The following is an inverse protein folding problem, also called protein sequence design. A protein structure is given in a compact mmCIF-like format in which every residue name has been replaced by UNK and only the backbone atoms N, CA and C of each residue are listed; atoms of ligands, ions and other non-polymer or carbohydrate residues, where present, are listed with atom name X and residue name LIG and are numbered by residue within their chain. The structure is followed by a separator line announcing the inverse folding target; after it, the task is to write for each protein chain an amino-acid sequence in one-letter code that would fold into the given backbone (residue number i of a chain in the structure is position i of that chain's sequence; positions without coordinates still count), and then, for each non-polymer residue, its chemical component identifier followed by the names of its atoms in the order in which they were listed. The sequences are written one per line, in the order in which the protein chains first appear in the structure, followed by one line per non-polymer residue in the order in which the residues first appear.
data_IF_050110661769
#
_entry.id   IF_050110661769
#
_cell.length_a   1.000
_cell.length_b   1.000
_cell.length_c   1.000
_cell.angle_alpha   90.00
_cell.angle_beta   90.00
_cell.angle_gamma   90.00
#
_symmetry.space_group_name_H-M   'P 1'
#
loop_
_entity.id
_entity.type
_entity.pdbx_description
1 polymer ?
#
# COMPACT_ATOMS: atom_id res chain seq x y z
N UNK A 1 -17.88 4.38 10.25
CA UNK A 1 -16.42 4.42 10.67
C UNK A 1 -15.92 5.78 10.16
N UNK A 2 -14.85 6.32 10.44
CA UNK A 2 -14.46 7.53 10.04
C UNK A 2 -13.12 7.27 9.34
N UNK A 3 -12.97 7.62 7.83
CA UNK A 3 -11.78 7.22 7.21
C UNK A 3 -11.12 8.75 6.98
N UNK A 4 -9.68 8.98 7.19
CA UNK A 4 -8.92 10.12 7.20
C UNK A 4 -7.37 10.29 6.36
N UNK A 5 -7.12 10.99 6.06
CA UNK A 5 -5.99 11.15 5.21
C UNK A 5 -5.19 12.62 6.31
N UNK A 6 -3.89 12.38 6.33
CA UNK A 6 -2.67 12.93 7.39
C UNK A 6 -1.92 12.86 7.13
N UNK A 7 -1.13 14.06 7.01
CA UNK A 7 0.15 14.39 6.87
C UNK A 7 1.12 13.36 7.99
N UNK A 8 1.68 12.60 7.24
CA UNK A 8 2.85 11.69 8.02
C UNK A 8 3.76 12.48 9.03
N UNK A 9 4.33 13.45 8.48
CA UNK A 9 5.10 14.42 9.68
C UNK A 9 4.56 15.13 10.84
N UNK A 10 3.28 15.96 10.68
CA UNK A 10 2.84 16.91 11.00
C UNK A 10 1.64 16.07 11.92
N UNK A 11 1.10 14.99 11.53
CA UNK A 11 -0.25 14.30 11.96
C UNK A 11 -1.10 15.37 11.76
N UNK A 12 -1.17 16.34 10.74
CA UNK A 12 -2.13 17.40 10.12
C UNK A 12 -3.11 16.27 9.64
N UNK A 13 -4.44 16.65 10.04
CA UNK A 13 -5.99 15.98 9.31
C UNK A 13 -6.30 16.95 8.17
N UNK A 14 -5.72 15.98 7.15
CA UNK A 14 -5.88 16.66 5.54
C UNK A 14 -7.17 16.74 4.84
N UNK A 15 -7.56 15.45 4.93
CA UNK A 15 -9.34 15.41 4.43
C UNK A 15 -9.64 14.18 5.32
N UNK A 16 -10.89 14.12 5.51
CA UNK A 16 -11.62 12.82 6.18
C UNK A 16 -13.13 12.80 5.79
N UNK A 17 -14.03 11.82 6.26
CA UNK A 17 -14.96 12.13 5.33
C UNK A 17 -16.04 10.28 6.67
N UNK A 18 -17.15 10.52 6.81
CA UNK A 18 -17.28 9.85 7.78
C UNK A 18 -18.37 8.95 6.81
N UNK A 19 -17.86 7.03 6.79
CA UNK A 19 -18.50 6.49 6.23
C UNK A 19 -19.72 5.96 7.32
N UNK A 20 -20.75 5.87 6.34
CA UNK A 20 -22.37 5.68 6.70
C UNK A 20 -22.27 4.44 6.71
N UNK A 21 -21.81 3.01 6.20
CA UNK A 21 -21.96 1.92 5.59
C UNK A 21 -23.30 1.92 4.41
N UNK A 22 -23.80 2.86 3.87
CA UNK A 22 -25.16 2.87 2.80
C UNK A 22 -24.50 3.54 1.72
N UNK A 23 -23.84 2.92 0.81
CA UNK A 23 -23.68 3.96 -0.17
C UNK A 23 -25.02 4.27 -1.09
N UNK A 24 -24.92 5.80 -1.36
CA UNK A 24 -25.88 6.42 -2.13
C UNK A 24 -26.09 5.34 -3.59
N UNK A 25 -27.10 4.92 -3.55
CA UNK A 25 -26.84 3.97 -5.12
C UNK A 25 -27.05 4.51 -5.99
N UNK A 26 -26.71 5.39 -6.35
CA UNK A 26 -27.34 5.95 -7.65
C UNK A 26 -25.63 6.21 -8.74
N UNK A 27 -24.31 5.64 -7.66
CA UNK A 27 -23.35 5.41 -8.70
C UNK A 27 -23.17 3.57 -8.95
N UNK A 28 -23.26 3.40 -10.49
CA UNK A 28 -22.86 2.50 -10.67
C UNK A 28 -21.06 2.06 -10.26
N UNK A 29 -20.91 1.77 -9.15
CA UNK A 29 -19.31 1.88 -8.75
C UNK A 29 -18.70 0.52 -9.89
N UNK A 30 -17.71 1.05 -10.42
CA UNK A 30 -16.97 0.31 -11.31
C UNK A 30 -15.39 -0.33 -10.32
N UNK A 31 -15.17 0.23 -8.81
CA UNK A 31 -14.61 -0.77 -8.34
C UNK A 31 -14.89 -0.59 -6.45
N UNK A 32 -14.23 -1.74 -6.13
CA UNK A 32 -14.33 -1.89 -4.73
C UNK A 32 -14.33 -0.83 -3.82
N UNK A 33 -15.32 -0.66 -2.71
CA UNK A 33 -15.57 0.36 -1.80
C UNK A 33 -14.96 0.83 -1.02
N UNK A 34 -13.38 0.26 -0.86
CA UNK A 34 -12.60 0.73 -0.29
C UNK A 34 -11.15 1.72 -1.21
N UNK A 35 -11.55 0.90 -2.35
CA UNK A 35 -10.72 1.96 -3.42
C UNK A 35 -11.63 2.80 -3.72
N UNK A 36 -12.28 3.39 -3.54
CA UNK A 36 -13.37 4.32 -3.84
C UNK A 36 -13.21 5.03 -2.88
N UNK A 37 -13.38 4.90 -1.45
CA UNK A 37 -12.99 5.63 0.03
C UNK A 37 -11.49 6.23 -0.19
N UNK A 38 -10.41 5.37 -0.63
CA UNK A 38 -8.68 6.06 -0.66
C UNK A 38 -9.08 7.16 -2.18
N UNK A 39 -9.55 6.92 -3.25
CA UNK A 39 -9.27 7.85 -4.43
C UNK A 39 -10.66 8.96 -4.16
N UNK A 40 -11.20 8.92 -2.76
CA UNK A 40 -12.54 10.48 -2.72
C UNK A 40 -11.30 10.82 -1.61
N UNK A 41 -10.84 10.27 -0.64
CA UNK A 41 -9.52 10.75 0.30
C UNK A 41 -9.16 11.69 -0.75
N UNK A 42 -7.86 10.87 -1.54
CA UNK A 42 -6.90 11.42 -2.21
C UNK A 42 -6.83 12.03 -3.11
N UNK A 43 -8.06 12.47 -3.68
CA UNK A 43 -8.55 13.39 -4.66
C UNK A 43 -7.92 14.64 -4.70
N UNK A 44 -8.02 15.16 -3.75
CA UNK A 44 -6.89 16.57 -3.36
C UNK A 44 -5.51 16.86 -3.69
N UNK A 45 -4.74 15.72 -3.33
CA UNK A 45 -3.32 15.17 -4.03
C UNK A 45 -3.15 14.68 -5.49
N UNK A 46 -4.36 14.46 -6.17
CA UNK A 46 -4.02 14.07 -7.53
C UNK A 46 -3.14 15.17 -8.32
N UNK A 47 -2.31 14.76 -9.45
CA UNK A 47 -1.44 15.95 -10.30
C UNK A 47 -0.11 16.28 -9.01
N UNK A 48 -0.51 16.19 -7.88
CA UNK A 48 0.96 16.74 -7.02
C UNK A 48 2.48 15.86 -7.02
N UNK A 49 1.95 14.53 -7.53
CA UNK A 49 3.50 13.66 -6.86
C UNK A 49 3.51 13.15 -6.16
N UNK A 50 2.71 13.35 -4.91
CA UNK A 50 2.75 13.08 -3.00
C UNK A 50 2.80 11.01 -3.58
N UNK A 51 2.97 10.85 -2.17
CA UNK A 51 2.94 9.63 -1.80
C UNK A 51 2.27 9.28 -0.80
N UNK A 52 1.06 8.27 -1.22
CA UNK A 52 -0.10 7.57 0.21
C UNK A 52 0.21 6.33 0.03
N UNK A 53 0.82 6.39 1.99
CA UNK A 53 0.48 5.13 2.85
C UNK A 53 -0.48 4.58 2.99
N UNK A 54 -0.79 3.75 2.73
CA UNK A 54 -2.14 2.97 3.05
C UNK A 54 -1.94 1.82 3.98
N UNK A 55 -2.81 1.01 4.69
CA UNK A 55 -3.15 0.14 5.16
C UNK A 55 -3.64 -1.19 4.30
N UNK A 56 -3.50 -2.64 4.51
CA UNK A 56 -4.00 -3.77 4.04
C UNK A 56 -5.21 -3.80 3.62
N UNK A 57 -6.09 -3.00 4.77
CA UNK A 57 -8.04 -3.34 4.20
C UNK A 57 -8.30 -2.63 2.98
N UNK A 58 -7.82 -1.19 2.22
CA UNK A 58 -7.67 -0.84 1.25
C UNK A 58 -6.79 -0.75 0.06
N UNK A 59 -5.63 -1.88 0.54
CA UNK A 59 -4.73 -2.56 -0.58
C UNK A 59 -5.28 -3.62 -2.32
N UNK A 60 -5.43 -2.61 -3.06
CA UNK A 60 -5.71 -3.75 -3.65
C UNK A 60 -4.42 -2.89 -5.43
N UNK A 61 -3.85 -4.11 -5.88
CA UNK A 61 -3.60 -3.44 -7.63
C UNK A 61 -4.49 -2.63 -8.23
N UNK A 62 -5.80 -2.66 -8.57
CA UNK A 62 -6.11 -1.57 -9.14
C UNK A 62 -6.16 -0.53 -8.51
N UNK A 63 -6.26 -0.56 -7.26
CA UNK A 63 -6.19 0.89 -6.69
C UNK A 63 -4.67 1.57 -6.95
N UNK A 64 -3.50 1.04 -6.76
CA UNK A 64 -2.03 1.67 -7.49
C UNK A 64 -2.23 2.00 -8.53
N UNK A 65 -3.17 1.03 -9.65
CA UNK A 65 -3.13 1.69 -11.34
C UNK A 65 -3.43 2.86 -10.98
N UNK A 66 -4.97 3.33 -10.50
CA UNK A 66 -5.70 4.29 -10.76
C UNK A 66 -5.20 5.21 -9.83
N UNK A 67 -4.24 5.18 -8.84
CA UNK A 67 -4.10 6.36 -8.02
C UNK A 67 -1.92 6.83 -8.91
N UNK A 68 -1.19 5.94 -9.81
CA UNK A 68 -0.59 6.20 -10.60
C UNK A 68 -1.10 7.36 -11.55
N UNK A 69 -2.44 6.99 -12.48
CA UNK A 69 -3.05 7.99 -13.62
C UNK A 69 -3.49 8.78 -13.13
N UNK A 70 -3.49 9.23 -11.36
CA UNK A 70 -3.71 10.46 -10.82
C UNK A 70 -2.59 11.07 -10.32
N UNK A 71 -1.05 10.71 -10.71
CA UNK A 71 0.05 11.53 -10.62
C UNK A 71 0.27 10.97 -9.05
N UNK A 72 0.09 10.16 -8.58
CA UNK A 72 0.03 10.11 -6.59
C UNK A 72 0.45 8.72 -6.86
N UNK A 73 1.73 8.38 -6.21
CA UNK A 73 2.39 7.05 -5.98
C UNK A 73 1.95 6.54 -4.61
N UNK A 74 1.97 5.58 -4.63
CA UNK A 74 1.43 4.24 -3.60
C UNK A 74 2.74 3.42 -2.51
N UNK A 75 2.51 3.47 -1.43
CA UNK A 75 3.03 1.90 -0.65
C UNK A 75 2.17 1.14 0.46
N UNK A 76 1.74 0.46 0.11
CA UNK A 76 1.43 -0.29 0.91
C UNK A 76 1.27 -1.94 1.38
N UNK A 77 0.57 -2.47 2.22
CA UNK A 77 1.23 -4.04 2.56
C UNK A 77 -0.77 -4.51 1.58
N UNK A 78 -0.07 -5.69 1.44
CA UNK A 78 -1.01 -6.53 0.54
C UNK A 78 -1.49 -7.73 1.46
N UNK A 79 -2.47 -7.89 1.07
CA UNK A 79 -3.27 -9.13 1.87
C UNK A 79 -2.74 -10.53 0.74
N UNK A 80 -2.24 -11.31 1.92
CA UNK A 80 -2.23 -12.69 1.01
C UNK A 80 -3.02 -13.66 -0.10
N UNK A 81 -4.50 -13.59 0.37
CA UNK A 81 -5.40 -13.67 -0.09
C UNK A 81 -6.10 -13.38 -1.49
N UNK A 82 -4.82 -12.48 -1.43
CA UNK A 82 -4.81 -11.55 -3.10
C UNK A 82 -4.78 -12.91 -3.99
N UNK A 83 -5.13 -13.17 -5.18
CA UNK A 83 -4.80 -13.82 -6.50
C UNK A 83 -3.94 -13.52 -7.22
N UNK A 84 -3.98 -11.96 -7.29
CA UNK A 84 -2.65 -11.01 -7.61
C UNK A 84 -1.04 -11.64 -7.25
N UNK A 85 -1.12 -12.15 -5.83
CA UNK A 85 0.37 -12.67 -5.63
C UNK A 85 0.66 -13.56 -6.32
N UNK A 86 1.87 -13.94 -6.64
CA UNK A 86 2.49 -15.18 -6.86
C UNK A 86 2.77 -16.00 -6.17
N UNK A 87 2.69 -17.49 -5.85
CA UNK A 87 2.29 -18.44 -4.59
C UNK A 87 4.19 -18.13 -4.27
N UNK A 88 4.90 -17.67 -4.92
CA UNK A 88 6.21 -17.91 -4.72
C UNK A 88 6.57 -16.75 -3.80
N UNK A 89 5.73 -15.64 -3.42
CA UNK A 89 5.60 -14.24 -2.91
C UNK A 89 4.92 -14.61 -1.36
N UNK A 90 4.36 -16.43 -1.30
CA UNK A 90 3.24 -16.43 -0.01
C UNK A 90 5.10 -16.86 0.85
N UNK A 91 4.22 -17.37 1.94
CA UNK A 91 4.77 -17.93 3.25
C UNK A 91 5.21 -19.52 3.15
N UNK A 92 6.30 -19.46 2.94
CA UNK A 92 7.30 -20.65 2.68
C UNK A 92 8.08 -21.15 3.67
N UNK A 93 8.25 -22.56 4.24
CA UNK A 93 9.44 -23.01 5.26
C UNK A 93 10.64 -23.22 4.38
N UNK A 94 10.90 -23.28 2.86
CA UNK A 94 12.14 -22.97 2.19
C UNK A 94 12.63 -21.62 2.11
N UNK A 95 11.95 -20.49 2.35
CA UNK A 95 12.42 -19.04 2.69
C UNK A 95 13.39 -18.97 3.84
N UNK A 96 14.86 -18.32 2.80
CA UNK A 96 15.58 -17.94 4.19
C UNK A 96 15.14 -17.07 4.94
N UNK A 97 15.16 -16.64 6.32
CA UNK A 97 15.06 -15.99 7.33
C UNK A 97 15.54 -14.54 6.65
N UNK A 98 14.87 -13.24 7.00
CA UNK A 98 15.79 -12.33 5.92
C UNK A 98 15.99 -12.06 4.61
N UNK A 99 15.35 -12.86 4.12
CA UNK A 99 15.73 -13.08 2.39
C UNK A 99 14.10 -12.14 1.57
N UNK A 100 14.21 -11.42 0.91
CA UNK A 100 13.34 -10.19 0.28
C UNK A 100 13.21 -11.26 -1.34
N UNK A 101 11.75 -11.28 -1.55
CA UNK A 101 11.91 -11.47 -3.19
C UNK A 101 11.28 -9.80 -3.88
N UNK A 102 11.90 -9.95 -4.72
CA UNK A 102 11.29 -8.90 -5.41
C UNK A 102 10.52 -8.84 -6.84
N UNK A 103 9.58 -8.68 -7.10
CA UNK A 103 8.41 -8.93 -8.66
C UNK A 103 8.39 -7.23 -9.01
N UNK A 104 8.77 -7.15 -10.54
CA UNK A 104 8.45 -5.66 -11.02
C UNK A 104 7.43 -5.88 -12.37
N UNK A 105 6.51 -5.17 -12.27
CA UNK A 105 5.20 -5.38 -12.83
C UNK A 105 4.38 -3.68 -13.53
N UNK A 106 5.38 -3.30 -14.80
CA UNK A 106 5.40 -2.44 -15.07
C UNK A 106 5.58 -0.95 -14.54
N UNK A 107 5.20 -0.22 -13.67
CA UNK A 107 5.74 1.62 -12.85
C UNK A 107 5.28 0.84 -11.10
N UNK A 108 5.15 -0.88 -10.72
CA UNK A 108 4.74 -1.39 -9.68
C UNK A 108 5.93 -2.61 -9.29
N UNK A 109 6.44 -2.24 -8.20
CA UNK A 109 7.30 -3.33 -7.52
C UNK A 109 6.51 -3.98 -6.28
N UNK A 110 6.47 -5.17 -6.10
CA UNK A 110 6.31 -5.95 -5.16
C UNK A 110 6.95 -6.57 -4.74
N UNK A 111 7.74 -6.37 -2.95
CA UNK A 111 8.34 -7.32 -2.49
C UNK A 111 7.80 -7.81 -1.21
N UNK A 112 8.32 -8.82 -1.23
CA UNK A 112 7.61 -10.43 0.00
C UNK A 112 9.10 -10.47 0.71
N UNK A 113 9.18 -10.08 2.08
CA UNK A 113 10.07 -10.19 2.79
C UNK A 113 9.76 -11.34 4.20
N UNK A 114 10.48 -11.86 4.37
CA UNK A 114 10.47 -13.18 5.10
C UNK A 114 11.22 -13.25 6.33
N UNK A 115 10.14 -12.42 7.62
CA UNK A 115 10.94 -12.00 9.19
C UNK A 115 11.15 -12.74 10.06
N UNK A 116 10.35 -14.14 9.36
CA UNK A 116 10.32 -15.28 10.24
C UNK A 116 10.16 -16.38 9.15
N UNK A 117 10.46 -17.80 10.22
CA UNK A 117 10.18 -18.67 9.36
C UNK A 117 8.56 -19.21 9.30
N UNK A 118 8.01 -19.19 7.65
CA UNK A 118 6.51 -19.66 7.08
C UNK A 118 6.12 -18.78 7.54
N UNK A 119 6.79 -17.39 7.32
CA UNK A 119 5.78 -16.28 7.66
C UNK A 119 6.64 -15.01 5.95
N UNK A 120 5.63 -14.45 5.91
CA UNK A 120 6.26 -13.48 5.04
C UNK A 120 4.79 -12.10 4.77
N UNK A 121 5.33 -11.22 4.74
CA UNK A 121 5.09 -9.75 4.46
C UNK A 121 5.16 -9.25 3.26
N UNK A 122 4.37 -8.91 2.27
CA UNK A 122 4.48 -8.54 0.44
C UNK A 122 3.39 -7.46 0.64
N UNK A 123 4.37 -6.32 0.20
CA UNK A 123 4.04 -4.96 -0.05
C UNK A 123 4.37 -4.47 -1.54
N UNK A 124 3.45 -3.27 -1.74
CA UNK A 124 3.18 -2.85 -3.17
C UNK A 124 3.77 -1.36 -2.64
N UNK A 125 4.73 -1.43 -4.32
CA UNK A 125 4.92 0.44 -4.07
C UNK A 125 4.82 0.64 -5.41
N UNK A 126 4.61 1.98 -5.63
CA UNK A 126 4.88 2.56 -7.05
C UNK A 126 5.62 3.61 -6.86
N UNK A 127 6.16 4.06 -6.01
CA UNK A 127 7.49 5.41 -6.20
C UNK A 127 8.69 4.63 -6.32
N UNK A 128 9.49 3.57 -6.47
CA UNK A 128 10.64 2.87 -7.22
C UNK A 128 10.31 1.89 -8.16
N UNK A 129 11.30 1.42 -8.78
CA UNK A 129 11.09 0.34 -9.45
C UNK A 129 12.69 -0.49 -9.38
N UNK A 130 13.00 -0.45 -7.89
CA UNK A 130 14.66 -0.74 -7.87
C UNK A 130 14.53 -2.05 -6.83
N UNK A 131 15.18 -3.02 -6.34
CA UNK A 131 15.76 -3.86 -5.66
C UNK A 131 16.25 -3.46 -4.22
N UNK A 132 15.95 -1.87 -4.00
CA UNK A 132 16.74 -1.91 -2.99
C UNK A 132 16.92 -2.73 -1.14
N UNK A 133 17.79 -2.28 -0.56
CA UNK A 133 17.96 -3.01 0.94
C UNK A 133 18.85 -2.63 1.37
N UNK A 134 18.30 -2.18 2.87
CA UNK A 134 19.12 -1.48 3.58
C UNK A 134 19.92 -2.37 4.12
N UNK A 135 21.30 -2.01 3.49
CA UNK A 135 22.72 -2.97 4.03
C UNK A 135 22.87 -3.14 5.69
N UNK A 136 22.14 -2.11 6.57
CA UNK A 136 22.87 -2.31 7.83
C UNK A 136 21.59 -3.22 8.60
N UNK A 137 20.42 -3.12 8.42
CA UNK A 137 19.37 -3.92 8.91
C UNK A 137 18.93 -4.82 8.36
N UNK A 138 19.42 -5.15 6.40
CA UNK A 138 19.12 -6.50 6.10
C UNK A 138 17.82 -6.62 5.54
N UNK A 139 16.68 -4.77 5.75
CA UNK A 139 15.42 -4.89 5.24
C UNK A 139 15.18 -4.19 4.10
N UNK A 140 14.53 -4.51 2.54
CA UNK A 140 14.12 -3.63 1.77
C UNK A 140 13.65 -2.18 2.51
N UNK A 141 14.05 -1.29 1.85
CA UNK A 141 13.73 0.14 1.97
C UNK A 141 12.24 0.57 1.98
N UNK A 142 11.34 -0.47 0.94
CA UNK A 142 9.83 -0.09 0.63
C UNK A 142 9.43 -0.26 2.47
N UNK A 143 9.87 -1.26 3.20
CA UNK A 143 9.50 -1.47 4.65
C UNK A 143 9.74 -0.74 5.91
N UNK A 144 11.16 -0.44 5.68
CA UNK A 144 11.79 0.71 6.41
C UNK A 144 10.87 2.12 6.22
N UNK A 145 10.57 2.34 4.76
CA UNK A 145 9.64 3.33 4.39
C UNK A 145 7.91 3.49 5.16
N UNK A 146 7.79 2.30 5.05
CA UNK A 146 6.16 1.78 5.11
C UNK A 146 6.14 2.51 6.77
N UNK A 147 6.98 1.60 7.50
CA UNK A 147 6.79 1.46 9.03
C UNK A 147 7.15 2.94 9.43
N UNK A 148 8.13 4.22 8.64
CA UNK A 148 8.13 5.56 9.20
C UNK A 148 6.79 5.91 9.13
N UNK A 149 5.84 5.70 7.86
CA UNK A 149 4.75 6.25 7.35
C UNK A 149 3.40 6.14 7.78
N UNK A 150 3.24 4.58 7.97
CA UNK A 150 1.64 4.22 8.36
C UNK A 150 1.27 4.52 9.30
N UNK A 151 2.28 5.55 10.40
CA UNK A 151 1.62 5.96 11.61
C UNK A 151 0.87 7.31 11.96
N UNK A 152 1.07 7.97 10.46
CA UNK A 152 0.25 9.01 10.06
C UNK A 152 -0.87 9.49 10.94
N UNK A 153 -1.91 8.52 10.72
CA UNK A 153 -3.33 9.01 11.41
C UNK A 153 -3.54 8.23 12.75
N UNK A 154 -2.36 7.62 13.18
CA UNK A 154 -2.71 7.15 14.64
C UNK A 154 -2.04 7.88 16.13
N UNK A 155 -1.23 8.59 15.74
CA UNK A 155 -0.39 9.36 16.49
C UNK A 155 -1.68 11.16 16.87
#
# INVERSE_FOLDING_TARGET
MSEKLCDTKTHYLYNAFIYTGKSDSNQRNQVAIPTQNVLQLAAPLFGTNRNITVDNWFSSIELVDKLIEKGVTYVGTVRKNKREIPPDFLPNRQREIGSTLFGFVKDKTLASYAPKNNQSVVMISSMRHDKSINEVSGKPEIIEFYNSTKGGCFR
#
